data_IF_974012968509
#
_entry.id   IF_974012968509
#
_cell.length_a   1.000
_cell.length_b   1.000
_cell.length_c   1.000
_cell.angle_alpha   90.00
_cell.angle_beta   90.00
_cell.angle_gamma   90.00
#
_symmetry.space_group_name_H-M   'P 1'
#
loop_
_entity.id
_entity.type
_entity.pdbx_description
1 polymer ?
#
# COMPACT_ATOMS: atom_id res chain seq x y z
N UNK A 1 -3.32 7.88 19.92
CA UNK A 1 -4.44 8.31 19.30
C UNK A 1 -4.26 8.47 17.65
N UNK A 2 -3.44 9.58 17.22
CA UNK A 2 -3.33 10.05 16.21
C UNK A 2 -2.89 8.80 14.80
N UNK A 3 -1.82 8.14 15.24
CA UNK A 3 -1.56 6.91 15.01
C UNK A 3 -2.40 5.63 14.66
N UNK A 4 -2.91 5.18 15.81
CA UNK A 4 -4.08 4.68 15.76
C UNK A 4 -5.60 4.84 14.67
N UNK A 5 -5.49 6.06 15.03
CA UNK A 5 -6.89 6.68 14.05
C UNK A 5 -6.89 6.28 12.62
N UNK A 6 -4.90 7.04 12.04
CA UNK A 6 -4.68 6.96 10.55
C UNK A 6 -4.08 5.45 10.50
N UNK A 7 -3.71 4.29 11.34
CA UNK A 7 -3.82 2.82 10.64
C UNK A 7 -5.32 2.11 11.08
N UNK A 8 -6.33 2.94 11.54
CA UNK A 8 -7.52 2.64 11.67
C UNK A 8 -8.18 2.69 10.17
N UNK A 9 -7.88 3.67 9.63
CA UNK A 9 -8.71 4.40 8.07
C UNK A 9 -7.77 3.88 7.02
N UNK A 10 -6.50 3.71 7.06
CA UNK A 10 -5.73 3.00 6.03
C UNK A 10 -6.01 1.97 6.15
N UNK A 11 -6.23 1.01 6.73
CA UNK A 11 -6.69 -0.43 6.85
C UNK A 11 -7.92 -0.90 6.17
N UNK A 12 -9.24 0.18 6.60
CA UNK A 12 -10.31 -0.34 5.59
C UNK A 12 -9.98 -0.37 4.43
N UNK A 13 -9.04 1.22 3.87
CA UNK A 13 -8.65 1.65 2.45
C UNK A 13 -8.26 -0.03 1.95
N UNK A 14 -6.72 -0.67 2.25
CA UNK A 14 -6.04 -1.52 2.19
C UNK A 14 -7.28 -2.81 1.76
N UNK A 15 -7.90 -3.00 2.81
CA UNK A 15 -9.13 -3.74 2.86
C UNK A 15 -10.08 -3.75 2.12
N UNK A 16 -10.57 -2.91 1.91
CA UNK A 16 -11.54 -2.66 0.77
C UNK A 16 -10.35 -2.39 -0.72
N UNK A 17 -9.59 -2.65 -0.95
CA UNK A 17 -8.53 -2.88 -2.39
C UNK A 17 -8.74 -4.09 -2.57
N UNK A 18 -8.01 -4.97 -1.42
CA UNK A 18 -7.59 -6.42 -1.31
C UNK A 18 -9.26 -7.12 -1.97
N UNK A 19 -10.08 -6.61 -1.17
CA UNK A 19 -11.62 -7.65 -1.48
C UNK A 19 -12.11 -7.22 -2.91
N UNK A 20 -12.24 -6.33 -3.40
CA UNK A 20 -12.36 -5.56 -5.04
C UNK A 20 -11.08 -6.19 -6.06
N UNK A 21 -9.91 -6.44 -5.50
CA UNK A 21 -9.35 -6.75 -6.46
C UNK A 21 -9.16 -8.06 -7.25
N UNK A 22 -9.47 -9.13 -5.86
CA UNK A 22 -9.59 -10.32 -6.89
C UNK A 22 -10.35 -10.16 -7.72
N UNK A 23 -11.51 -10.04 -7.48
CA UNK A 23 -12.64 -10.38 -8.35
C UNK A 23 -12.86 -9.20 -9.47
N UNK A 24 -12.65 -7.88 -9.55
CA UNK A 24 -12.31 -7.30 -10.54
C UNK A 24 -11.47 -7.65 -11.67
N UNK A 25 -10.33 -8.23 -11.03
CA UNK A 25 -9.13 -8.54 -11.98
C UNK A 25 -9.46 -9.82 -13.25
N UNK A 26 -10.56 -10.83 -12.08
CA UNK A 26 -10.91 -12.04 -12.75
C UNK A 26 -12.26 -11.71 -13.90
N UNK A 27 -12.88 -10.54 -13.55
CA UNK A 27 -14.11 -10.09 -14.07
C UNK A 27 -13.51 -9.77 -15.58
N UNK A 28 -12.52 -8.56 -15.41
CA UNK A 28 -12.22 -7.86 -16.72
C UNK A 28 -11.54 -8.19 -17.78
N UNK A 29 -10.04 -9.12 -16.76
CA UNK A 29 -8.62 -9.49 -17.47
C UNK A 29 -9.26 -11.18 -17.65
N UNK A 30 -9.96 -12.06 -17.19
CA UNK A 30 -9.81 -13.33 -17.11
C UNK A 30 -8.54 -13.93 -16.83
N UNK A 31 -8.11 -14.80 -17.58
CA UNK A 31 -7.12 -15.66 -17.44
C UNK A 31 -5.63 -14.65 -17.51
N UNK A 32 -5.80 -13.57 -17.76
CA UNK A 32 -4.64 -12.45 -17.21
C UNK A 32 -4.48 -11.48 -16.15
N UNK A 33 -5.59 -12.07 -15.06
CA UNK A 33 -5.61 -11.43 -13.83
C UNK A 33 -4.27 -11.70 -12.94
N UNK A 34 -3.90 -13.29 -13.14
CA UNK A 34 -2.62 -13.72 -12.60
C UNK A 34 -1.47 -12.43 -12.44
N UNK A 35 -1.16 -12.17 -13.98
CA UNK A 35 -0.51 -11.16 -14.23
C UNK A 35 -0.50 -10.02 -13.55
N UNK A 36 -1.22 -9.10 -13.56
CA UNK A 36 -2.12 -7.97 -12.37
C UNK A 36 -1.55 -7.99 -10.90
N UNK A 37 -1.96 -9.50 -10.46
CA UNK A 37 -1.73 -9.57 -8.54
C UNK A 37 -0.26 -9.62 -8.81
N UNK A 38 0.64 -10.44 -9.89
CA UNK A 38 2.31 -10.74 -9.72
C UNK A 38 2.73 -9.77 -9.99
N UNK A 39 2.24 -8.33 -10.77
CA UNK A 39 3.02 -6.81 -10.92
C UNK A 39 2.46 -6.28 -9.58
N UNK A 40 1.31 -6.29 -9.10
CA UNK A 40 1.35 -5.59 -8.39
C UNK A 40 2.18 -6.28 -6.61
N UNK A 41 2.49 -7.37 -6.88
CA UNK A 41 3.09 -7.81 -5.49
C UNK A 41 4.56 -7.41 -5.69
N UNK A 42 5.03 -7.23 -7.11
CA UNK A 42 6.60 -6.23 -7.26
C UNK A 42 6.44 -5.15 -6.80
N UNK A 43 5.37 -4.37 -6.91
CA UNK A 43 4.96 -2.96 -6.14
C UNK A 43 5.45 -2.84 -4.83
N UNK A 44 5.31 -3.74 -3.99
CA UNK A 44 5.05 -3.85 -2.43
C UNK A 44 6.58 -3.54 -1.59
N UNK A 45 7.91 -4.63 -2.07
CA UNK A 45 8.91 -3.97 -2.08
C UNK A 45 9.67 -3.08 -2.17
N UNK A 46 9.23 -2.28 -3.49
CA UNK A 46 9.89 -1.39 -4.02
C UNK A 46 9.21 0.13 -3.56
N UNK A 47 8.11 -0.08 -2.65
CA UNK A 47 7.47 0.94 -1.78
C UNK A 47 8.56 0.94 -0.32
N UNK A 48 8.23 -0.43 0.29
CA UNK A 48 9.20 0.02 1.41
C UNK A 48 10.35 0.57 1.34
N UNK A 49 11.26 0.39 0.03
CA UNK A 49 12.35 0.99 0.07
C UNK A 49 12.17 2.21 -0.19
N UNK A 50 11.46 2.12 -1.22
CA UNK A 50 11.50 4.19 -1.54
C UNK A 50 11.28 4.90 -0.57
N UNK A 51 10.13 4.61 0.36
CA UNK A 51 9.46 4.90 1.35
C UNK A 51 10.46 5.50 2.77
N UNK A 52 11.53 4.64 2.98
CA UNK A 52 12.76 4.11 3.48
C UNK A 52 13.76 4.96 3.43
N UNK A 53 14.19 5.09 2.10
CA UNK A 53 15.12 5.36 1.67
C UNK A 53 14.93 6.76 1.17
N UNK A 54 13.69 7.67 0.81
CA UNK A 54 13.11 8.71 0.84
C UNK A 54 13.53 9.56 2.45
N UNK A 55 12.57 8.65 2.98
CA UNK A 55 12.84 9.38 4.29
C UNK A 55 14.32 9.48 5.26
N UNK A 56 14.58 8.46 4.70
CA UNK A 56 16.16 8.92 5.35
C UNK A 56 17.13 9.83 4.40
N UNK A 57 16.79 9.76 3.55
CA UNK A 57 17.39 10.72 2.19
C UNK A 57 17.32 12.71 3.12
N UNK A 58 15.92 12.24 2.86
CA UNK A 58 15.42 13.58 2.65
C UNK A 58 15.33 14.29 4.41
N UNK A 59 15.19 13.26 4.93
CA UNK A 59 14.53 13.77 6.66
C UNK A 59 13.44 13.95 6.88
N UNK A 60 12.30 13.71 5.89
CA UNK A 60 10.99 14.29 6.28
C UNK A 60 10.10 13.15 5.82
N UNK A 61 8.81 12.97 6.99
CA UNK A 61 7.87 12.01 7.42
C UNK A 61 6.74 12.70 6.58
N UNK A 62 6.11 13.40 7.41
CA UNK A 62 5.00 14.56 6.90
C UNK A 62 5.11 14.87 5.70
N UNK A 63 5.12 15.40 4.76
CA UNK A 63 5.39 15.98 3.52
C UNK A 63 5.49 14.56 2.92
N UNK A 64 6.21 14.00 3.08
CA UNK A 64 6.20 12.38 1.97
C UNK A 64 4.81 11.67 2.13
N UNK A 65 4.62 11.80 3.39
CA UNK A 65 3.53 10.63 3.51
C UNK A 65 1.95 11.14 2.97
N UNK A 66 1.92 12.71 2.79
CA UNK A 66 0.80 13.23 2.43
C UNK A 66 1.04 13.15 0.78
N UNK A 67 1.73 13.39 0.09
CA UNK A 67 2.06 13.65 -1.39
C UNK A 67 1.85 11.57 -1.71
N UNK A 68 1.84 10.94 -0.91
CA UNK A 68 1.95 9.48 -0.83
C UNK A 68 0.43 9.12 -1.07
N UNK A 69 0.11 10.03 0.30
CA UNK A 69 -2.03 9.13 0.28
C UNK A 69 -2.10 10.35 -0.99
N UNK A 70 -1.87 11.56 -1.34
CA UNK A 70 -3.03 11.90 -2.71
C UNK A 70 -2.26 11.32 -3.44
N UNK A 71 -1.01 10.74 -3.80
CA UNK A 71 -1.30 10.31 -5.52
C UNK A 71 -1.72 8.32 -5.04
N UNK A 72 -1.60 8.11 -3.88
CA UNK A 72 -2.49 6.81 -3.99
C UNK A 72 -4.13 6.55 -4.16
N UNK A 73 -4.73 7.82 -3.87
CA UNK A 73 -5.72 8.05 -4.46
C UNK A 73 -6.34 7.99 -5.90
N UNK A 74 -5.74 8.68 -7.17
CA UNK A 74 -5.86 8.49 -8.25
C UNK A 74 -5.00 7.01 -8.66
N UNK A 75 -4.27 6.62 -8.06
CA UNK A 75 -3.46 5.89 -8.78
C UNK A 75 -4.54 4.17 -7.91
N UNK A 76 -5.01 3.96 -7.12
CA UNK A 76 -5.85 3.13 -6.93
C UNK A 76 -7.30 3.21 -7.72
N UNK A 77 -8.01 4.20 -7.88
CA UNK A 77 -9.18 4.99 -8.96
C UNK A 77 -8.82 4.38 -10.41
N UNK A 78 -7.50 4.71 -10.86
CA UNK A 78 -7.23 3.92 -12.11
C UNK A 78 -7.09 2.40 -12.42
N UNK A 79 -6.44 1.77 -11.24
CA UNK A 79 -6.56 0.67 -11.19
C UNK A 79 -7.69 0.03 -11.36
N UNK A 80 -9.14 0.65 -10.38
CA UNK A 80 -10.43 -0.18 -10.54
C UNK A 80 -11.13 0.70 -12.42
N UNK A 81 -10.67 1.29 -13.46
CA UNK A 81 -11.05 1.56 -14.13
C UNK A 81 -11.33 0.70 -15.24
N UNK A 82 -12.29 0.93 -15.42
CA UNK A 82 -13.05 -0.52 -16.63
C UNK A 82 -11.79 -0.21 -17.99
N UNK A 83 -11.67 -1.39 -18.45
CA UNK A 83 -11.01 -1.45 -20.11
C UNK A 83 -9.62 -0.80 -19.72
N UNK A 84 -9.07 -0.51 -19.36
CA UNK A 84 -8.20 -0.22 -19.42
C UNK A 84 -6.52 -1.14 -20.33
N UNK A 85 -6.02 -0.67 -21.38
CA UNK A 85 -4.99 -1.53 -21.70
C UNK A 85 -4.09 -2.52 -21.23
N UNK A 86 -3.84 -3.62 -21.14
CA UNK A 86 -3.05 -4.41 -20.63
C UNK A 86 -1.67 -3.91 -19.75
N UNK A 87 -1.10 -3.37 -20.51
CA UNK A 87 0.21 -2.71 -20.05
C UNK A 87 -0.27 -1.34 -19.11
N UNK A 88 -0.74 -1.58 -18.71
CA UNK A 88 -1.60 0.28 -18.22
C UNK A 88 -2.32 -0.49 -17.11
N UNK A 89 -2.51 -1.44 -16.67
CA UNK A 89 -3.27 -1.74 -15.60
C UNK A 89 -2.61 -2.39 -15.04
N UNK A 90 -1.40 -3.23 -15.49
CA UNK A 90 -0.03 -4.01 -15.04
C UNK A 90 0.82 -2.79 -14.26
N UNK A 91 1.01 -1.15 -14.78
CA UNK A 91 1.89 -0.46 -14.17
C UNK A 91 0.68 0.14 -13.06
N UNK A 92 -0.66 -0.15 -13.26
CA UNK A 92 -1.35 0.85 -12.19
C UNK A 92 -0.97 0.24 -10.99
N UNK A 93 -1.10 -1.34 -10.91
CA UNK A 93 -1.17 -2.54 -9.88
C UNK A 93 -0.04 -2.35 -9.02
N UNK A 94 1.34 -2.15 -10.34
CA UNK A 94 2.88 -1.93 -9.45
C UNK A 94 2.66 -0.27 -8.29
N UNK A 95 2.14 0.48 -9.15
CA UNK A 95 2.12 1.54 -8.54
C UNK A 95 1.70 1.98 -7.61
N UNK A 96 0.37 1.29 -7.64
CA UNK A 96 -0.99 1.12 -6.72
C UNK A 96 -0.28 0.67 -5.10
N UNK A 97 -0.01 -0.39 -5.31
CA UNK A 97 0.85 -1.33 -3.92
C UNK A 97 1.86 -0.49 -3.92
N UNK A 98 2.85 -0.11 -4.15
CA UNK A 98 4.14 0.54 -4.02
C UNK A 98 3.89 1.68 -3.29
N UNK A 99 2.94 2.27 -3.70
CA UNK A 99 1.92 4.03 -3.28
C UNK A 99 1.47 3.51 -1.66
N UNK A 100 0.68 1.89 -1.63
CA UNK A 100 0.41 1.67 -0.72
C UNK A 100 1.43 1.43 0.69
N UNK A 101 2.59 0.35 -0.05
CA UNK A 101 3.82 -0.42 0.85
C UNK A 101 4.89 1.95 1.28
N UNK A 102 4.70 2.31 0.67
CA UNK A 102 5.36 3.48 1.11
C UNK A 102 4.93 4.57 2.10
N UNK A 103 3.19 4.62 1.65
CA UNK A 103 2.48 5.03 2.95
C UNK A 103 2.85 4.37 4.22
N UNK A 104 2.43 2.87 3.89
CA UNK A 104 2.60 2.49 4.97
C UNK A 104 3.66 2.28 5.60
N UNK A 105 5.17 2.22 5.55
CA UNK A 105 6.25 2.51 5.76
C UNK A 105 6.90 3.73 6.74
N UNK A 106 6.19 4.52 6.07
CA UNK A 106 6.73 5.93 6.66
C UNK A 106 5.66 6.37 7.53
N UNK A 107 4.31 5.87 7.66
CA UNK A 107 3.46 5.69 8.83
C UNK A 107 4.34 5.34 9.99
N UNK A 108 4.61 4.09 9.80
CA UNK A 108 5.43 3.14 10.50
C UNK A 108 6.72 3.42 10.94
N UNK A 109 7.54 4.18 10.54
CA UNK A 109 8.69 4.88 10.93
C UNK A 109 8.45 5.82 12.14
N UNK A 110 7.41 7.16 11.42
CA UNK A 110 6.57 8.17 12.66
C UNK A 110 6.47 7.38 13.26
N UNK A 111 5.11 6.32 13.83
CA UNK A 111 5.16 5.63 14.65
C UNK A 111 6.57 5.45 15.99
N UNK A 112 7.06 4.41 15.09
CA UNK A 112 8.34 4.28 16.08
C UNK A 112 9.46 5.27 16.34
N UNK A 113 9.37 6.03 15.58
CA UNK A 113 10.55 7.85 16.13
C UNK A 113 9.74 8.06 17.07
N UNK A 114 8.46 8.21 17.16
CA UNK A 114 6.96 8.89 17.97
C UNK A 114 7.47 8.27 20.27
N UNK A 115 7.56 6.94 19.35
CA UNK A 115 8.11 5.90 21.08
C UNK A 115 9.59 6.00 21.28
N UNK A 116 10.23 6.57 21.08
CA UNK A 116 11.40 7.08 21.45
C UNK A 116 12.30 5.87 20.85
N UNK A 117 13.84 6.11 21.12
CA UNK A 117 15.31 5.75 19.89
C UNK A 117 15.56 4.17 20.75
N UNK A 118 15.04 3.68 21.72
CA UNK A 118 16.41 2.77 21.75
C UNK A 118 15.28 1.42 21.39
N UNK A 119 13.97 1.34 20.79
CA UNK A 119 13.67 0.29 20.17
C UNK A 119 13.51 0.31 18.65
N UNK A 120 13.96 2.05 18.08
CA UNK A 120 13.48 2.18 17.02
C UNK A 120 14.10 1.25 15.52
N UNK A 121 15.85 1.16 15.18
CA UNK A 121 16.24 0.31 14.32
C UNK A 121 15.67 -1.01 14.72
N UNK A 122 15.79 -1.94 16.26
CA UNK A 122 15.95 -2.98 16.06
C UNK A 122 13.88 -3.41 15.71
N UNK A 123 13.19 -2.74 16.16
CA UNK A 123 12.01 -3.23 15.57
C UNK A 123 11.84 -2.82 13.75
N UNK A 124 12.06 -1.43 13.33
CA UNK A 124 11.85 -1.16 11.91
C UNK A 124 12.65 -2.71 11.70
N UNK A 125 13.84 -2.85 11.62
CA UNK A 125 14.57 -3.90 10.79
C UNK A 125 13.37 -5.54 11.18
N UNK A 126 13.17 -5.39 11.78
CA UNK A 126 12.31 -7.16 12.03
C UNK A 126 10.81 -6.55 11.68
N UNK A 127 9.93 -5.60 11.52
CA UNK A 127 8.91 -5.20 11.10
C UNK A 127 9.65 -5.37 9.06
N UNK A 128 10.43 -4.94 8.44
CA UNK A 128 10.82 -5.32 7.59
C UNK A 128 11.09 -6.10 6.92
N UNK A 129 11.68 -7.15 7.53
CA UNK A 129 12.02 -8.66 7.52
C UNK A 129 11.30 -9.05 7.27
N UNK A 130 9.87 -9.15 8.27
CA UNK A 130 8.72 -9.86 8.62
C UNK A 130 7.83 -9.70 7.30
N UNK A 131 7.63 -8.25 7.43
CA UNK A 131 6.96 -7.94 5.87
C UNK A 131 7.47 -8.63 4.24
N UNK A 132 8.82 -8.88 4.39
CA UNK A 132 9.56 -9.28 2.83
C UNK A 132 9.26 -10.83 2.77
N UNK A 133 9.24 -11.39 4.01
CA UNK A 133 9.27 -12.94 4.37
C UNK A 133 7.76 -12.97 4.03
N UNK A 134 6.75 -12.55 4.50
CA UNK A 134 4.98 -12.39 3.74
C UNK A 134 4.69 -11.89 2.77
N UNK A 135 5.77 -11.32 2.15
CA UNK A 135 5.32 -10.83 0.30
C UNK A 135 5.93 -12.55 -0.53
N UNK A 136 7.28 -12.52 0.01
CA UNK A 136 7.97 -14.02 -0.74
C UNK A 136 6.30 -15.24 -0.15
N UNK A 137 5.78 -15.03 0.97
CA UNK A 137 5.15 -16.05 1.11
C UNK A 137 3.75 -16.15 -0.15
N UNK A 138 3.28 -15.08 -0.13
CA UNK A 138 2.47 -14.62 -1.00
C UNK A 138 2.67 -14.54 -1.87
N UNK A 139 4.07 -14.41 -3.20
CA UNK A 139 4.61 -14.61 -4.41
C UNK A 139 4.13 -16.28 -4.40
N UNK A 140 4.84 -16.86 -3.46
CA UNK A 140 5.26 -18.62 -3.71
C UNK A 140 3.56 -18.80 -3.98
N UNK A 141 2.47 -18.66 -2.83
CA UNK A 141 0.73 -18.73 -2.57
C UNK A 141 0.45 -18.46 -4.23
N UNK A 142 0.69 -17.41 -4.90
CA UNK A 142 0.16 -16.81 -6.33
C UNK A 142 0.55 -17.80 -7.10
N UNK A 143 1.70 -18.20 -6.92
CA UNK A 143 2.64 -18.94 -8.03
C UNK A 143 2.29 -20.74 -8.06
N UNK A 144 1.73 -20.63 -7.08
CA UNK A 144 1.55 -22.49 -6.75
C UNK A 144 0.54 -22.76 -6.64
N UNK A 145 -0.60 -21.83 -5.86
CA UNK A 145 -1.89 -22.44 -6.05
C UNK A 145 -2.90 -21.77 -7.26
N UNK A 146 -4.06 -23.14 -7.53
CA UNK A 146 -4.65 -22.80 -8.50
C UNK A 146 -5.49 -22.18 -7.91
N UNK A 147 -5.98 -20.55 -8.72
CA UNK A 147 -7.34 -19.84 -8.00
C UNK A 147 -8.70 -20.42 -8.82
N UNK A 148 -9.06 -20.89 -7.66
CA UNK A 148 -10.55 -21.18 -8.10
C UNK A 148 -11.90 -19.72 -8.05
N UNK A 149 -12.17 -19.08 -8.88
CA UNK A 149 -12.92 -17.89 -8.68
C UNK A 149 -13.64 -17.83 -7.79
N UNK A 150 -14.24 -16.42 -6.89
CA UNK A 150 -15.19 -16.29 -6.02
C UNK A 150 -16.23 -15.68 -7.10
N UNK A 151 -17.48 -15.64 -6.56
CA UNK A 151 -19.08 -15.21 -7.39
C UNK A 151 -18.72 -13.59 -7.30
N UNK A 152 -19.45 -13.42 -8.48
CA UNK A 152 -19.62 -11.63 -8.89
C UNK A 152 -20.48 -10.82 -8.15
N UNK A 153 -19.96 -9.81 -7.09
CA UNK A 153 -20.80 -8.73 -6.80
C UNK A 153 -20.13 -7.46 -7.42
N UNK A 154 -20.81 -6.40 -7.35
CA UNK A 154 -20.00 -4.88 -8.11
C UNK A 154 -18.85 -4.99 -7.37
N UNK A 155 -17.71 -5.35 -7.87
CA UNK A 155 -16.71 -4.61 -7.19
C UNK A 155 -16.28 -3.84 -7.45
N UNK A 156 -16.28 -3.40 -8.89
CA UNK A 156 -15.71 -2.13 -9.22
C UNK A 156 -16.07 -0.80 -8.43
N UNK A 157 -16.92 -0.61 -7.62
CA UNK A 157 -17.52 0.65 -7.39
C UNK A 157 -16.56 0.45 -5.57
N UNK A 158 -16.75 -0.58 -5.29
CA UNK A 158 -16.08 -1.21 -3.92
C UNK A 158 -14.59 -0.88 -3.99
N UNK A 159 -13.82 -1.10 -5.02
CA UNK A 159 -12.51 -0.70 -5.50
C UNK A 159 -12.00 0.80 -4.74
N UNK A 160 -13.07 1.66 -5.94
CA UNK A 160 -13.22 2.70 -6.19
C UNK A 160 -13.18 3.43 -4.62
N UNK A 161 -14.64 3.15 -4.08
CA UNK A 161 -14.60 3.77 -2.61
C UNK A 161 -13.73 3.49 -1.73
N UNK A 162 -13.19 2.59 -1.84
CA UNK A 162 -11.92 2.35 -0.88
C UNK A 162 -10.49 3.38 -0.99
N UNK A 163 -10.73 4.03 -2.42
CA UNK A 163 -9.94 5.19 -2.28
C UNK A 163 -10.08 6.52 -1.47
N UNK A 164 -11.57 6.79 -0.82
CA UNK A 164 -11.92 8.05 0.06
C UNK A 164 -11.66 7.59 1.51
N UNK A 165 -10.98 6.45 1.64
CA UNK A 165 -10.47 6.50 3.16
C UNK A 165 -9.37 7.24 2.95
N UNK A 166 -8.08 6.75 2.13
CA UNK A 166 -6.92 7.38 1.94
C UNK A 166 -7.02 8.92 1.94
N UNK A 167 -8.30 9.54 0.93
CA UNK A 167 -8.72 10.87 1.77
C UNK A 167 -8.37 11.36 3.00
N UNK A 168 -9.32 10.47 3.69
CA UNK A 168 -9.27 10.51 4.95
C UNK A 168 -8.39 10.24 5.64
N UNK A 169 -7.33 9.43 5.57
CA UNK A 169 -6.18 9.09 5.81
C UNK A 169 -5.36 10.87 6.21
N UNK A 170 -5.31 11.92 5.21
CA UNK A 170 -4.77 13.40 5.46
C UNK A 170 -5.09 13.86 6.50
N UNK A 171 -6.11 14.03 6.98
CA UNK A 171 -6.60 14.53 8.11
C UNK A 171 -5.51 14.14 9.45
N UNK A 172 -5.30 12.83 9.82
CA UNK A 172 -4.17 12.42 10.96
C UNK A 172 -3.09 12.23 10.51
N UNK A 173 -2.86 12.23 8.89
CA UNK A 173 -1.64 12.14 8.22
C UNK A 173 -1.19 13.55 8.76
N UNK A 174 -1.30 14.76 9.16
CA UNK A 174 -1.22 16.11 8.88
C UNK A 174 -0.78 16.17 10.54
N UNK A 175 -1.16 15.71 10.91
CA UNK A 175 -0.44 15.69 12.55
C UNK A 175 0.40 14.70 13.10
N UNK A 176 0.96 14.05 11.99
CA UNK A 176 2.22 13.71 12.06
C UNK A 176 3.13 14.41 12.12
N UNK A 177 4.86 14.13 12.79
CA UNK A 177 6.01 14.84 12.65
C UNK A 177 6.54 15.23 11.10
N UNK A 178 6.95 16.11 11.30
CA UNK A 178 7.59 16.86 10.02
C UNK A 178 8.84 16.03 9.60
N UNK A 179 9.50 16.02 10.49
CA UNK A 179 11.06 15.14 10.35
C UNK A 179 11.42 14.65 11.38
N UNK A 180 12.18 13.84 10.97
CA UNK A 180 13.13 12.29 11.57
C UNK A 180 13.61 12.90 12.68
N UNK A 181 13.17 12.14 13.90
CA UNK A 181 13.78 12.20 15.12
C UNK A 181 14.85 11.48 15.58
N UNK A 182 15.58 10.55 14.70
CA UNK A 182 16.25 9.48 15.07
C UNK A 182 17.89 10.09 14.58
N UNK A 183 18.05 11.45 13.94
CA UNK A 183 19.05 11.59 13.36
C UNK A 183 19.68 13.08 13.71
N UNK A 184 18.91 13.37 14.81
CA UNK A 184 19.14 14.27 15.68
C UNK A 184 20.17 13.91 16.74
#
# INVERSE_FOLDING_TARGET
MKFIIFFFIYFLGLGSYLSALSPYADQHFGEQAYWIYLAGQMGYPLGYLVGGYLSDRLRLLRPLLLIGLALLVPAQWLQFTPDLPFPLILTAAICNRMLLAVNLQLASIALLESAGPEPFSRIRSSGTLGFAVIQCALWVTLTVMDYSAAQPFPFSLSGKTGALFFVLCLLPAARIQIHRISHE
#
